data_IF_506359186451
#
_entry.id   IF_506359186451
#
_cell.length_a   1.000
_cell.length_b   1.000
_cell.length_c   1.000
_cell.angle_alpha   90.00
_cell.angle_beta   90.00
_cell.angle_gamma   90.00
#
_symmetry.space_group_name_H-M   'P 1'
#
loop_
_entity.id
_entity.type
_entity.pdbx_description
1 polymer ?
#
# COMPACT_ATOMS: atom_id res chain seq x y z
N UNK A 1 -3.24 16.30 1.68
CA UNK A 1 -2.50 16.16 1.96
C UNK A 1 -1.65 15.14 1.40
N UNK A 2 -0.59 15.00 -0.21
CA UNK A 2 -0.65 13.42 -0.31
C UNK A 2 0.31 12.78 0.22
N UNK A 3 0.39 11.64 0.29
CA UNK A 3 1.77 10.49 1.10
C UNK A 3 2.61 10.35 -0.20
N UNK A 4 4.18 10.69 -0.27
CA UNK A 4 4.79 10.04 -1.38
C UNK A 4 4.90 8.62 -1.14
N UNK A 5 5.24 8.26 -2.61
CA UNK A 5 4.57 6.69 -2.60
C UNK A 5 6.25 6.35 -2.81
N UNK A 6 6.84 5.28 -1.57
CA UNK A 6 8.09 4.97 -1.90
C UNK A 6 8.09 2.99 -2.33
N UNK A 7 8.71 2.49 -2.49
CA UNK A 7 8.55 1.09 -2.90
C UNK A 7 9.08 1.14 -1.01
N UNK A 8 8.41 -0.27 -1.18
CA UNK A 8 9.16 -1.27 0.02
C UNK A 8 10.31 -2.19 0.11
N UNK A 9 11.25 -1.76 1.52
CA UNK A 9 12.62 -2.18 1.42
C UNK A 9 12.65 -3.88 1.26
N UNK A 10 11.35 -4.31 1.41
CA UNK A 10 11.30 -5.91 1.29
C UNK A 10 11.79 -6.32 -0.47
N UNK A 11 11.08 -5.43 -1.43
CA UNK A 11 12.10 -5.67 -2.76
C UNK A 11 13.28 -5.70 -3.16
N UNK A 12 14.19 -4.73 -1.88
CA UNK A 12 15.59 -4.97 -2.17
C UNK A 12 16.22 -6.08 -1.64
N UNK A 13 15.61 -6.73 -0.57
CA UNK A 13 15.86 -7.41 0.40
C UNK A 13 15.80 -9.24 -0.24
N UNK A 14 14.66 -9.42 -1.14
CA UNK A 14 13.71 -10.60 -1.90
C UNK A 14 15.30 -10.42 -2.98
N UNK A 15 15.30 -9.52 -3.28
CA UNK A 15 16.50 -8.97 -4.40
C UNK A 15 18.14 -9.77 -4.31
N UNK A 16 18.16 -9.11 -3.23
CA UNK A 16 20.03 -9.33 -2.35
C UNK A 16 19.90 -10.68 -2.36
N UNK A 17 18.71 -11.33 -1.41
CA UNK A 17 18.98 -12.53 -1.19
C UNK A 17 18.76 -13.56 -2.18
N UNK A 18 17.98 -13.62 -3.50
CA UNK A 18 17.79 -14.16 -4.53
C UNK A 18 19.58 -14.16 -5.34
N UNK A 19 20.16 -13.15 -5.61
CA UNK A 19 21.43 -12.90 -6.14
C UNK A 19 22.49 -13.67 -5.11
N UNK A 20 22.33 -13.02 -3.75
CA UNK A 20 23.23 -13.72 -2.59
C UNK A 20 23.64 -15.11 -2.96
N UNK A 21 21.99 -16.17 -2.82
CA UNK A 21 21.97 -17.24 -2.86
C UNK A 21 21.28 -18.10 -3.48
N UNK A 22 20.92 -17.64 -4.75
CA UNK A 22 20.78 -18.49 -5.89
C UNK A 22 21.48 -18.11 -6.79
N UNK A 23 22.28 -17.05 -7.22
CA UNK A 23 22.60 -16.40 -8.27
C UNK A 23 24.05 -16.64 -8.36
N UNK A 24 24.85 -16.03 -7.10
CA UNK A 24 25.90 -16.36 -7.08
C UNK A 24 26.81 -17.82 -6.89
N UNK A 25 25.92 -18.59 -6.01
CA UNK A 25 26.45 -19.91 -6.56
C UNK A 25 26.07 -20.58 -7.45
N UNK A 26 25.19 -20.28 -8.30
CA UNK A 26 25.05 -20.82 -9.25
C UNK A 26 26.48 -20.28 -10.86
N UNK A 27 27.10 -19.68 -10.52
CA UNK A 27 27.94 -19.18 -11.53
C UNK A 27 29.62 -19.30 -10.87
N UNK A 28 30.34 -19.53 -11.68
CA UNK A 28 32.22 -19.46 -11.48
C UNK A 28 32.59 -18.22 -11.10
N UNK A 29 33.26 -18.40 -9.92
CA UNK A 29 33.93 -17.10 -9.37
C UNK A 29 35.01 -16.01 -10.46
N UNK A 30 35.01 -17.12 -11.48
CA UNK A 30 36.38 -16.57 -12.25
C UNK A 30 36.00 -16.08 -13.66
N UNK A 31 34.65 -16.30 -13.39
CA UNK A 31 33.65 -15.55 -14.84
C UNK A 31 33.62 -14.41 -14.65
N UNK A 32 33.49 -13.25 -15.92
CA UNK A 32 32.86 -12.18 -15.89
C UNK A 32 31.60 -11.92 -15.39
N UNK A 33 30.12 -12.98 -15.07
CA UNK A 33 29.22 -12.68 -14.83
C UNK A 33 29.04 -12.90 -13.47
N UNK A 34 30.02 -13.21 -12.65
CA UNK A 34 30.10 -12.90 -11.54
C UNK A 34 30.44 -11.66 -10.41
N UNK A 35 31.59 -11.36 -10.95
CA UNK A 35 31.94 -10.29 -11.20
C UNK A 35 30.59 -8.70 -11.33
N UNK A 36 29.66 -8.79 -12.32
CA UNK A 36 28.57 -8.58 -12.66
C UNK A 36 27.63 -8.27 -11.92
N UNK A 37 27.25 -9.46 -11.20
CA UNK A 37 26.60 -9.84 -9.57
C UNK A 37 27.01 -9.24 -9.20
N UNK A 38 27.77 -9.33 -8.17
CA UNK A 38 28.45 -8.86 -7.11
C UNK A 38 28.30 -7.19 -7.44
N UNK A 39 28.60 -6.76 -8.53
CA UNK A 39 28.16 -5.01 -8.49
C UNK A 39 26.67 -4.39 -8.91
N UNK A 40 25.70 -5.18 -9.33
CA UNK A 40 24.44 -5.47 -8.97
C UNK A 40 23.91 -5.45 -7.30
N UNK A 41 24.37 -6.45 -6.87
CA UNK A 41 24.53 -6.39 -5.25
C UNK A 41 24.66 -4.76 -4.84
N UNK A 42 25.88 -4.53 -5.21
CA UNK A 42 26.35 -3.29 -4.47
C UNK A 42 25.57 -2.17 -4.77
N UNK A 43 25.20 -1.95 -5.90
CA UNK A 43 23.95 -1.03 -6.36
C UNK A 43 22.56 -1.21 -5.55
N UNK A 44 22.32 -2.60 -5.54
CA UNK A 44 21.32 -2.72 -5.03
C UNK A 44 21.12 -1.96 -3.32
N UNK A 45 22.27 -2.19 -2.60
CA UNK A 45 22.85 -2.39 -1.20
C UNK A 45 23.02 -0.35 -1.12
N UNK A 46 23.20 0.29 -2.18
CA UNK A 46 23.44 1.73 -2.30
C UNK A 46 21.86 2.44 -2.66
N UNK A 47 21.14 1.47 -3.40
CA UNK A 47 20.03 2.10 -4.04
C UNK A 47 18.88 2.25 -2.61
N UNK A 48 19.32 0.95 -1.31
CA UNK A 48 18.25 1.37 -0.30
C UNK A 48 18.92 2.00 0.90
N UNK A 49 20.21 2.25 0.91
CA UNK A 49 20.97 3.67 1.99
C UNK A 49 20.73 4.57 1.27
N UNK A 50 20.20 5.19 0.16
CA UNK A 50 19.69 6.21 -0.45
C UNK A 50 18.06 6.72 -0.11
N UNK A 51 17.29 5.32 -0.63
CA UNK A 51 15.97 5.65 -0.22
C UNK A 51 15.61 5.02 1.71
N UNK A 52 16.34 4.88 2.49
CA UNK A 52 16.03 5.40 3.64
C UNK A 52 17.11 6.72 4.37
N UNK A 53 17.92 7.30 3.36
CA UNK A 53 18.39 9.05 3.73
C UNK A 53 16.91 9.25 2.94
N UNK A 54 16.31 9.10 2.21
CA UNK A 54 14.94 9.84 1.34
C UNK A 54 13.82 10.02 2.71
N UNK A 55 13.74 8.50 2.78
CA UNK A 55 12.55 8.60 4.34
C UNK A 55 12.58 9.59 5.66
N UNK A 56 14.42 9.77 5.65
CA UNK A 56 14.59 10.64 6.66
C UNK A 56 14.38 11.76 6.52
N UNK A 57 14.88 12.03 5.30
CA UNK A 57 14.11 13.75 4.95
C UNK A 57 12.82 13.94 4.76
N UNK A 58 12.11 12.57 4.53
CA UNK A 58 10.58 13.27 4.57
C UNK A 58 10.26 13.38 5.84
N UNK A 59 10.84 12.81 6.66
CA UNK A 59 10.24 12.42 8.01
C UNK A 59 10.22 13.81 8.79
N UNK A 60 11.84 14.34 8.41
CA UNK A 60 12.47 15.83 8.69
C UNK A 60 11.40 16.99 8.30
N UNK A 61 10.75 16.63 7.22
CA UNK A 61 10.13 17.62 6.27
C UNK A 61 8.43 17.62 6.78
N UNK A 62 7.79 16.81 7.77
CA UNK A 62 6.68 15.89 8.05
C UNK A 62 5.99 15.70 6.98
N UNK A 63 6.69 14.82 6.12
CA UNK A 63 6.16 14.36 4.60
C UNK A 63 6.16 13.41 4.94
N UNK A 64 4.54 12.67 5.21
CA UNK A 64 4.62 11.04 5.40
C UNK A 64 4.88 10.14 4.12
N UNK A 65 5.60 9.25 4.26
CA UNK A 65 5.97 8.20 3.50
C UNK A 65 4.85 6.99 3.01
N UNK A 66 4.59 6.73 2.18
CA UNK A 66 3.72 5.31 2.04
C UNK A 66 4.72 4.37 1.45
N UNK A 67 4.76 3.42 1.87
CA UNK A 67 5.44 1.84 1.59
C UNK A 67 4.47 1.41 0.23
N UNK A 68 5.22 0.94 -0.61
CA UNK A 68 4.13 0.07 -1.71
C UNK A 68 5.15 -1.32 -2.43
N UNK A 69 4.11 -2.30 -1.94
CA UNK A 69 4.38 -3.73 -2.70
C UNK A 69 4.45 -4.21 -3.60
N UNK A 70 3.32 -3.32 -4.15
CA UNK A 70 3.43 -3.43 -6.00
C UNK A 70 2.44 -2.27 -6.49
N UNK A 71 2.68 -1.71 -7.45
CA UNK A 71 2.19 -0.85 -8.52
C UNK A 71 0.50 -1.00 -8.58
N UNK A 72 0.47 -2.19 -8.20
CA UNK A 72 -1.49 -2.59 -8.65
C UNK A 72 -2.06 -2.18 -7.50
N UNK A 73 -2.59 -0.73 -6.98
CA UNK A 73 -3.73 -0.28 -6.28
C UNK A 73 -4.39 0.49 -6.50
N UNK A 74 -5.52 -0.18 -7.24
CA UNK A 74 -6.81 -0.08 -7.15
C UNK A 74 -7.08 1.04 -6.49
N UNK A 75 -7.43 2.18 -6.55
CA UNK A 75 -8.24 2.79 -5.77
C UNK A 75 -9.60 2.29 -5.96
N UNK A 76 -9.82 1.65 -3.97
CA UNK A 76 -10.69 1.00 -3.76
C UNK A 76 -11.50 2.20 -3.85
N UNK A 77 -12.84 2.01 -5.17
CA UNK A 77 -13.93 2.67 -4.48
C UNK A 77 -14.18 2.75 -3.65
N UNK A 78 -14.60 3.88 -2.65
CA UNK A 78 -15.17 3.79 -1.28
C UNK A 78 -16.76 3.24 -1.83
N UNK A 79 -16.81 1.93 -1.18
CA UNK A 79 -18.40 1.95 -1.50
C UNK A 79 -19.04 1.94 -0.25
N UNK A 80 -20.23 3.32 -0.57
CA UNK A 80 -20.62 3.64 -0.10
C UNK A 80 -21.43 2.89 1.62
N UNK A 81 -21.39 3.47 2.20
CA UNK A 81 -21.51 2.54 3.25
C UNK A 81 -23.10 2.28 3.22
N UNK A 82 -23.37 1.12 3.42
CA UNK A 82 -24.86 0.79 3.27
C UNK A 82 -25.73 1.64 4.39
N UNK A 83 -25.45 2.20 5.47
CA UNK A 83 -26.08 3.28 6.70
C UNK A 83 -26.53 4.02 6.42
N UNK A 84 -26.14 4.68 5.37
CA UNK A 84 -26.63 6.44 4.94
C UNK A 84 -28.18 6.27 4.55
N UNK A 85 -28.76 4.41 4.27
CA UNK A 85 -30.21 4.24 3.82
C UNK A 85 -31.09 4.58 5.14
N UNK A 86 -30.88 4.49 6.19
CA UNK A 86 -31.69 4.40 7.67
C UNK A 86 -32.05 5.60 8.10
N UNK A 87 -32.86 6.73 7.41
CA UNK A 87 -34.06 7.78 7.74
C UNK A 87 -35.19 7.66 7.15
N UNK A 88 -35.78 6.79 8.05
CA UNK A 88 -37.39 6.99 8.66
C UNK A 88 -37.58 8.37 9.33
N UNK A 89 -38.77 8.26 9.06
CA UNK A 89 -39.79 8.79 8.45
C UNK A 89 -40.41 10.31 8.50
N UNK A 90 -41.37 10.89 7.68
CA UNK A 90 -42.06 11.68 8.51
C UNK A 90 -44.00 11.48 8.23
N UNK A 91 -44.29 11.67 8.81
CA UNK A 91 -45.59 11.81 8.90
C UNK A 91 -46.93 11.16 8.33
N UNK A 92 -47.26 10.01 9.15
CA UNK A 92 -49.07 9.72 8.66
C UNK A 92 -50.01 10.47 9.60
N UNK A 93 -50.33 11.98 9.66
CA UNK A 93 -51.38 11.82 10.59
C UNK A 93 -52.40 11.32 10.37
N UNK A 94 -52.34 10.73 11.47
CA UNK A 94 -54.18 9.70 11.71
C UNK A 94 -54.54 10.31 12.71
N UNK A 95 -55.48 11.34 12.85
CA UNK A 95 -56.29 12.24 13.33
C UNK A 95 -57.86 12.25 12.35
N UNK A 96 -58.66 10.83 12.78
CA UNK A 96 -59.82 10.82 11.84
C UNK A 96 -61.10 10.14 12.80
N UNK A 97 -61.38 10.55 14.07
CA UNK A 97 -62.79 9.70 13.89
C UNK A 97 -63.20 8.51 14.06
N UNK A 98 -63.97 8.05 15.07
CA UNK A 98 -64.95 6.93 15.52
C UNK A 98 -66.60 7.18 14.88
N UNK A 99 -66.96 6.34 14.21
CA UNK A 99 -68.06 6.23 15.00
C UNK A 99 -68.64 4.62 15.23
N UNK A 100 -69.68 4.94 16.30
CA UNK A 100 -70.38 3.81 16.26
C UNK A 100 -71.32 3.40 15.68
N UNK A 101 -71.83 1.98 15.38
CA UNK A 101 -72.82 1.02 15.20
C UNK A 101 -73.14 -0.39 15.37
N UNK A 102 -73.35 -0.58 16.18
CA UNK A 102 -74.69 -2.12 16.19
C UNK A 102 -73.93 -3.43 15.68
N UNK A 103 -73.69 -4.22 16.76
CA UNK A 103 -74.93 -5.09 16.74
C UNK A 103 -75.05 -5.88 17.94
#
# INVERSE_FOLDING_TARGET
>A
MGFIPLPSHIHYELLLQLLERQTLPALDPVSPYYSQVQTVIIHLRKALSYQKQLEENCAAAGVRVDHRWSLNHSPTPQLPHPEDRLVTPPEADRSIAKPEERY
#
